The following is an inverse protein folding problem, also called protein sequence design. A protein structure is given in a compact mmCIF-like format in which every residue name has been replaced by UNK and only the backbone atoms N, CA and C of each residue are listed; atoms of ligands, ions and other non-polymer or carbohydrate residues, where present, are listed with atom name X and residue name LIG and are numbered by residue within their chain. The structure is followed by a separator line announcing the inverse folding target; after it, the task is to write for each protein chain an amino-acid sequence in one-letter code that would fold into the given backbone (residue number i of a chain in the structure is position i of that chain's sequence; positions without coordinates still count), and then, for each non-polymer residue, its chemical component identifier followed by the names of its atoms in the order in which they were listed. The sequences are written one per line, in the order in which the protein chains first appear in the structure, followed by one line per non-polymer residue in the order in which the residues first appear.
data_IF_928969325537
#
_entry.id   IF_928969325537
#
_cell.length_a   1.000
_cell.length_b   1.000
_cell.length_c   1.000
_cell.angle_alpha   90.00
_cell.angle_beta   90.00
_cell.angle_gamma   90.00
#
_symmetry.space_group_name_H-M   'P 1'
#
loop_
_entity.id
_entity.type
_entity.pdbx_description
1 polymer ?
#
# COMPACT_ATOMS: atom_id res chain seq x y z
N UNK A 1 -1.49 16.66 10.46
CA UNK A 1 -0.95 15.42 11.62
C UNK A 1 0.14 15.42 11.58
N UNK A 2 0.76 15.60 12.56
CA UNK A 2 2.31 14.66 12.70
C UNK A 2 2.50 13.88 12.62
N UNK A 3 3.44 13.29 12.03
CA UNK A 3 3.52 11.74 11.73
C UNK A 3 5.25 11.53 12.40
N UNK A 4 4.84 10.71 13.67
CA UNK A 4 6.21 10.42 14.23
C UNK A 4 6.55 9.43 14.20
N UNK A 5 5.66 7.92 13.61
CA UNK A 5 6.08 6.95 13.28
C UNK A 5 5.15 6.24 11.81
N UNK A 6 5.75 5.27 11.00
CA UNK A 6 5.48 4.47 9.99
C UNK A 6 5.69 3.38 10.09
N UNK A 7 5.30 2.12 10.15
CA UNK A 7 5.78 1.24 10.20
C UNK A 7 5.10 0.28 9.12
N UNK A 8 5.54 -0.72 8.21
CA UNK A 8 5.25 -1.51 7.71
C UNK A 8 4.32 -3.30 8.57
N UNK A 9 2.96 -3.05 8.48
CA UNK A 9 2.07 -4.18 9.33
C UNK A 9 2.11 -5.36 8.76
N UNK A 10 1.49 -5.41 7.64
CA UNK A 10 1.30 -7.00 6.31
C UNK A 10 0.86 -5.98 4.76
N UNK A 11 1.46 -7.23 4.09
CA UNK A 11 0.61 -7.64 3.36
C UNK A 11 -0.23 -8.57 2.97
N UNK A 12 -1.68 -8.11 2.64
CA UNK A 12 -2.99 -9.58 2.61
C UNK A 12 -3.52 -9.79 1.33
N UNK A 13 -3.44 -11.19 1.03
CA UNK A 13 -4.29 -11.28 -0.07
C UNK A 13 -5.68 -12.23 1.04
N UNK A 14 -6.91 -11.78 0.10
CA UNK A 14 -8.46 -12.42 1.13
C UNK A 14 -8.54 -11.69 2.31
N UNK A 15 -9.20 -12.53 2.89
CA UNK A 15 -9.92 -12.02 4.23
C UNK A 15 -8.63 -12.30 5.62
N UNK A 16 -8.54 -11.14 6.43
CA UNK A 16 -7.17 -11.18 7.64
C UNK A 16 -7.68 -10.54 8.58
N UNK A 17 -7.50 -10.76 9.91
CA UNK A 17 -7.91 -9.94 10.98
C UNK A 17 -7.75 -8.60 10.85
N UNK A 18 -6.88 -8.03 10.42
CA UNK A 18 -6.44 -6.79 10.08
C UNK A 18 -7.69 -5.53 9.77
N UNK A 19 -8.24 -6.29 9.21
CA UNK A 19 -9.75 -5.97 8.53
C UNK A 19 -10.97 -5.92 9.49
N UNK A 20 -10.52 -5.96 10.69
CA UNK A 20 -11.29 -6.00 11.69
C UNK A 20 -10.56 -5.32 13.12
N UNK A 21 -9.45 -4.89 12.30
CA UNK A 21 -8.82 -3.90 13.93
C UNK A 21 -9.40 -2.66 13.60
N UNK A 22 -10.19 -1.82 14.53
CA UNK A 22 -11.19 -0.93 14.70
C UNK A 22 -10.44 0.61 14.13
N UNK A 23 -9.21 0.02 14.20
CA UNK A 23 -8.13 1.75 13.29
C UNK A 23 -9.25 2.16 12.51
N UNK A 24 -8.95 3.70 12.33
CA UNK A 24 -9.40 4.40 10.86
C UNK A 24 -8.38 3.42 10.02
N UNK A 25 -8.99 3.90 8.53
CA UNK A 25 -7.98 3.20 7.72
C UNK A 25 -8.04 4.10 6.11
N UNK A 26 -7.49 4.39 6.04
CA UNK A 26 -6.70 5.74 4.40
C UNK A 26 -6.83 4.83 3.47
N UNK A 27 -7.28 4.58 2.56
CA UNK A 27 -6.63 3.70 1.29
C UNK A 27 -6.57 4.39 -0.05
N UNK A 28 -5.58 3.99 -0.50
CA UNK A 28 -4.60 4.71 -1.62
C UNK A 28 -5.28 3.54 -2.96
N UNK A 29 -5.36 4.19 -4.08
CA UNK A 29 -5.60 3.41 -5.49
C UNK A 29 -5.77 4.43 -6.62
N UNK A 30 -4.93 3.66 -7.75
CA UNK A 30 -4.82 4.67 -8.42
C UNK A 30 -4.60 3.59 -9.82
N UNK A 31 -4.11 4.29 -11.36
CA UNK A 31 -3.56 3.72 -12.31
C UNK A 31 -2.17 2.69 -11.34
N UNK A 32 -1.42 1.87 -12.27
CA UNK A 32 -0.02 1.35 -12.30
C UNK A 32 1.05 2.85 -12.51
N UNK A 33 2.06 3.01 -11.87
CA UNK A 33 2.72 3.55 -12.01
C UNK A 33 2.55 5.49 -11.95
N UNK A 34 0.90 5.77 -11.14
CA UNK A 34 0.47 6.87 -11.40
C UNK A 34 1.58 7.76 -9.96
N UNK A 35 2.56 7.31 -9.40
CA UNK A 35 2.90 7.47 -8.08
C UNK A 35 2.58 7.58 -7.11
N UNK A 36 1.22 6.45 -6.79
CA UNK A 36 0.68 6.22 -5.21
C UNK A 36 1.97 6.07 -4.29
N UNK A 37 2.62 4.92 -4.41
CA UNK A 37 3.99 5.04 -3.43
C UNK A 37 4.43 6.21 -3.01
N UNK A 38 4.85 6.84 -3.87
CA UNK A 38 5.54 7.88 -3.62
C UNK A 38 5.03 9.16 -2.97
N UNK A 39 3.62 8.99 -3.10
CA UNK A 39 2.74 10.66 -2.31
C UNK A 39 2.48 9.26 -0.72
N UNK A 40 2.61 8.06 -0.73
CA UNK A 40 2.61 7.16 0.80
C UNK A 40 3.91 7.63 1.27
N UNK A 41 5.14 7.18 0.79
CA UNK A 41 6.29 7.62 1.06
C UNK A 41 6.20 8.80 1.41
N UNK A 42 5.67 9.78 0.91
CA UNK A 42 5.78 11.80 1.14
C UNK A 42 5.05 12.13 2.46
N UNK A 43 3.87 11.62 2.28
CA UNK A 43 3.10 11.80 3.60
C UNK A 43 3.28 10.88 4.74
N UNK A 44 4.18 9.32 4.87
CA UNK A 44 4.86 8.57 5.74
C UNK A 44 6.13 9.33 6.17
N UNK A 45 6.52 10.71 5.63
CA UNK A 45 7.77 11.28 5.82
C UNK A 45 9.47 9.71 6.00
N UNK A 46 9.18 9.13 4.78
CA UNK A 46 9.76 8.19 4.80
C UNK A 46 10.31 7.79 3.54
N UNK A 47 11.71 7.61 3.47
CA UNK A 47 12.15 7.38 1.72
C UNK A 47 11.75 5.94 1.00
N UNK A 48 11.57 5.16 2.25
CA UNK A 48 11.60 3.42 1.30
C UNK A 48 10.22 2.65 2.61
N UNK A 49 9.38 3.07 3.00
CA UNK A 49 8.34 2.37 3.69
C UNK A 49 7.30 1.79 2.83
N UNK A 50 7.06 2.33 1.54
CA UNK A 50 6.58 1.53 0.68
C UNK A 50 7.34 1.18 -0.61
N UNK A 51 7.85 0.16 -1.03
CA UNK A 51 8.60 -0.24 -2.05
C UNK A 51 7.91 -0.18 -2.98
N UNK A 52 8.81 1.14 -4.05
CA UNK A 52 8.07 0.86 -5.95
C UNK A 52 8.75 0.06 -6.39
N UNK A 53 7.86 -0.85 -6.64
CA UNK A 53 8.26 -2.40 -7.46
C UNK A 53 8.58 -1.73 -8.78
N UNK A 54 9.77 -1.80 -9.58
CA UNK A 54 9.80 -1.16 -11.19
C UNK A 54 8.92 -2.37 -12.25
N UNK A 55 9.21 -3.53 -11.31
CA UNK A 55 8.08 -4.80 -11.94
C UNK A 55 6.62 -4.18 -12.14
N UNK A 56 6.10 -4.25 -13.37
CA UNK A 56 4.24 -3.84 -12.83
C UNK A 56 3.67 -5.07 -12.81
N UNK A 57 2.34 -5.25 -12.29
CA UNK A 57 1.62 -6.59 -11.86
C UNK A 57 2.08 -7.58 -10.84
N UNK A 58 3.32 -7.47 -9.97
CA UNK A 58 3.23 -8.11 -8.66
C UNK A 58 3.11 -7.99 -7.42
N UNK A 59 2.30 -6.41 -6.90
CA UNK A 59 1.34 -6.42 -5.90
C UNK A 59 -0.13 -6.85 -6.15
N UNK A 60 -0.42 -7.65 -5.79
CA UNK A 60 -1.81 -9.07 -5.66
C UNK A 60 -2.11 -8.42 -4.00
N UNK A 61 -1.31 -7.83 -3.59
CA UNK A 61 -1.48 -7.92 -1.94
C UNK A 61 -2.13 -6.21 -1.36
N UNK A 62 -2.98 -6.26 -0.64
CA UNK A 62 -3.54 -5.26 -0.34
C UNK A 62 -2.32 -4.59 1.06
N UNK A 63 -1.79 -3.84 1.28
CA UNK A 63 -0.68 -3.42 1.99
C UNK A 63 -1.09 -2.49 3.19
N UNK A 64 -0.48 -2.73 4.50
CA UNK A 64 -1.23 -1.89 5.75
C UNK A 64 -0.13 -1.40 6.08
N UNK A 65 0.04 0.03 6.60
CA UNK A 65 0.63 0.45 7.50
C UNK A 65 0.78 1.33 8.38
N UNK A 66 1.19 1.16 9.23
CA UNK A 66 0.54 1.89 10.71
C UNK A 66 1.07 3.09 10.84
N UNK A 67 0.60 3.96 10.78
CA UNK A 67 0.84 5.49 11.04
C UNK A 67 0.61 6.08 12.59
N UNK A 68 1.44 6.44 13.07
CA UNK A 68 1.20 6.66 14.49
C UNK A 68 0.49 6.35 15.42
N UNK A 69 0.61 4.45 15.60
CA UNK A 69 -0.04 3.49 16.25
C UNK A 69 -1.30 3.48 16.48
N UNK A 70 -2.31 4.60 15.47
CA UNK A 70 -3.32 4.85 15.29
C UNK A 70 -4.20 4.59 14.26
N UNK A 71 -3.82 5.03 13.10
CA UNK A 71 -4.04 4.69 11.68
C UNK A 71 -3.69 3.67 10.79
N UNK A 72 -4.39 3.03 9.34
CA UNK A 72 -3.77 2.65 8.53
C UNK A 72 -3.64 3.18 7.35
N UNK A 73 -2.84 3.34 6.71
CA UNK A 73 -2.39 3.66 5.33
C UNK A 73 -2.05 2.29 4.78
N UNK A 74 -3.44 2.23 3.80
CA UNK A 74 -4.03 1.15 2.98
C UNK A 74 -3.15 1.29 1.58
N UNK A 75 -2.19 0.91 0.87
CA UNK A 75 -1.80 0.66 -0.39
C UNK A 75 -2.47 -0.29 -1.06
N UNK A 76 -3.18 -0.13 -1.96
CA UNK A 76 -4.16 -0.77 -3.13
C UNK A 76 -3.52 -1.29 -4.30
N UNK A 77 -3.48 -2.48 -4.82
CA UNK A 77 -3.03 -2.73 -6.27
C UNK A 77 -3.97 -1.89 -7.07
N UNK A 78 -2.71 -1.54 -7.95
CA UNK A 78 -3.09 -0.03 -9.06
C UNK A 78 -4.04 -0.79 -10.52
N UNK A 79 -4.58 0.18 -10.67
CA UNK A 79 -5.39 -0.83 -11.92
C UNK A 79 -4.88 -0.34 -13.39
N UNK A 80 -5.36 -0.67 -14.36
CA UNK A 80 -5.25 -0.24 -15.37
C UNK A 80 -3.36 -0.43 -16.08
N UNK A 81 -2.88 -1.70 -15.61
CA UNK A 81 -2.01 -2.23 -16.50
C UNK A 81 -1.71 -3.59 -16.20
N UNK A 82 -1.90 -4.08 -17.15
CA UNK A 82 -1.98 -5.85 -17.29
C UNK A 82 -0.68 -5.89 -18.48
N UNK A 83 0.43 -6.18 -17.66
CA UNK A 83 1.45 -7.29 -18.31
C UNK A 83 1.03 -8.78 -18.09
N UNK A 84 -0.42 -9.71 -18.61
CA UNK A 84 0.06 -10.74 -18.74
C UNK A 84 0.92 -11.70 -19.70
N UNK A 85 1.66 -12.02 -18.82
CA UNK A 85 2.51 -13.01 -18.98
C UNK A 85 1.56 -14.80 -19.47
N UNK A 86 0.81 -14.05 -21.27
CA UNK A 86 0.09 -15.11 -21.03
C UNK A 86 1.19 -16.07 -21.60
N UNK A 87 1.38 -17.06 -20.94
CA UNK A 87 2.43 -18.19 -20.51
C UNK A 87 1.79 -18.98 -22.07
N UNK A 88 2.67 -19.06 -23.60
CA UNK A 88 2.01 -20.21 -24.31
C UNK A 88 2.38 -21.32 -24.00
#
# INVERSE_FOLDING_TARGET
MDIKSAEFTRGITGTNKILEDNKSQIAFIGRSNVGKSSIINLLANRKKLVKSSSKPGKTRQINFFLINKKVYFVDLPGYGFMKMDLKK
#
